data_IF_206827691296
#
_entry.id   IF_206827691296
#
_cell.length_a   1.000
_cell.length_b   1.000
_cell.length_c   1.000
_cell.angle_alpha   90.00
_cell.angle_beta   90.00
_cell.angle_gamma   90.00
#
_symmetry.space_group_name_H-M   'P 1'
#
loop_
_entity.id
_entity.type
_entity.pdbx_description
1 polymer ?
#
# COMPACT_ATOMS: atom_id res chain seq x y z
N UNK A 1 78.71 -8.53 -57.74
CA UNK A 1 79.11 -8.16 -56.89
C UNK A 1 78.10 -7.18 -55.98
N UNK A 2 77.32 -7.49 -55.11
CA UNK A 2 77.76 -7.78 -53.42
C UNK A 2 78.11 -5.72 -52.81
N UNK A 3 76.83 -5.14 -52.53
CA UNK A 3 76.32 -6.07 -51.01
C UNK A 3 75.25 -5.05 -50.59
N UNK A 4 74.48 -4.58 -49.62
CA UNK A 4 74.16 -4.38 -48.77
C UNK A 4 72.99 -3.88 -48.66
N UNK A 5 71.68 -3.95 -47.66
CA UNK A 5 72.07 -4.08 -46.17
C UNK A 5 71.19 -3.11 -45.66
N UNK A 6 69.96 -3.33 -44.94
CA UNK A 6 69.22 -2.23 -44.25
C UNK A 6 68.21 -3.25 -43.86
N UNK A 7 67.72 -3.41 -43.09
CA UNK A 7 66.32 -4.20 -41.97
C UNK A 7 65.40 -2.81 -41.89
N UNK A 8 64.57 -3.05 -41.86
CA UNK A 8 63.38 -2.13 -40.77
C UNK A 8 62.06 -2.48 -40.96
N UNK A 9 62.50 -3.35 -39.38
CA UNK A 9 60.86 -3.23 -38.31
C UNK A 9 59.66 -3.56 -39.09
N UNK A 10 59.27 -4.90 -38.34
CA UNK A 10 57.98 -5.06 -37.78
C UNK A 10 56.91 -3.67 -37.16
N UNK A 11 56.44 -3.42 -38.11
CA UNK A 11 55.25 -2.79 -37.20
C UNK A 11 53.64 -3.56 -36.60
N UNK A 12 53.96 -4.22 -36.13
CA UNK A 12 52.70 -5.08 -35.25
C UNK A 12 51.84 -3.55 -34.64
N UNK A 13 50.83 -2.95 -35.64
CA UNK A 13 49.76 -2.04 -35.16
C UNK A 13 49.30 -2.76 -33.50
N UNK A 14 49.59 -2.32 -32.43
CA UNK A 14 49.02 -2.84 -31.20
C UNK A 14 48.15 -1.89 -31.08
N UNK A 15 46.77 -2.47 -31.40
CA UNK A 15 45.67 -1.37 -31.55
C UNK A 15 45.20 -1.79 -29.91
N UNK A 16 45.60 -0.43 -29.39
CA UNK A 16 45.30 -0.11 -27.79
C UNK A 16 44.24 -0.13 -27.34
N UNK A 17 43.49 -0.71 -27.86
CA UNK A 17 42.05 -1.17 -27.52
C UNK A 17 41.79 -0.25 -25.95
N UNK A 18 41.33 1.27 -25.45
CA UNK A 18 41.15 1.47 -24.34
C UNK A 18 40.18 0.77 -23.92
N UNK A 19 40.26 -0.25 -23.10
CA UNK A 19 38.92 -0.82 -22.93
C UNK A 19 39.01 0.31 -21.52
N UNK A 20 37.67 1.00 -21.32
CA UNK A 20 37.41 2.05 -20.14
C UNK A 20 36.93 0.93 -19.34
N UNK A 21 37.06 1.12 -18.58
CA UNK A 21 36.71 0.50 -17.25
C UNK A 21 35.30 0.52 -17.10
N UNK A 22 34.45 -0.19 -17.45
CA UNK A 22 32.94 -0.60 -16.92
C UNK A 22 33.19 -0.79 -15.33
N UNK A 23 32.92 0.51 -14.85
CA UNK A 23 32.31 0.55 -13.38
C UNK A 23 31.47 -0.42 -13.13
N UNK A 24 31.92 -1.40 -12.24
CA UNK A 24 30.94 -2.00 -11.89
C UNK A 24 29.63 -1.15 -12.03
N UNK A 25 28.58 -1.69 -12.41
CA UNK A 25 26.95 -1.21 -12.32
C UNK A 25 26.74 -2.02 -10.97
N UNK A 26 26.76 -1.24 -9.66
CA UNK A 26 26.61 -1.25 -8.31
C UNK A 26 24.92 -1.67 -9.35
N UNK A 27 24.91 -2.72 -8.65
CA UNK A 27 23.15 -3.09 -8.82
C UNK A 27 22.64 -2.10 -7.84
N UNK A 28 21.83 -0.60 -8.50
CA UNK A 28 20.89 0.04 -7.38
C UNK A 28 19.71 -1.00 -7.05
N UNK A 29 19.98 -2.02 -5.79
CA UNK A 29 18.80 -2.10 -5.46
C UNK A 29 18.29 -1.27 -4.67
N UNK A 30 17.34 -0.69 -5.32
CA UNK A 30 16.16 -0.28 -5.24
C UNK A 30 16.26 -0.04 -3.48
N UNK A 31 15.90 1.17 -2.90
CA UNK A 31 15.50 0.69 -1.53
C UNK A 31 14.49 0.06 -1.39
N UNK A 32 14.67 -1.13 -0.64
CA UNK A 32 13.11 -1.99 -0.71
C UNK A 32 12.41 -1.17 0.12
N UNK A 33 11.45 -1.28 -0.87
CA UNK A 33 10.10 -0.20 -0.01
C UNK A 33 9.84 -0.47 1.45
N UNK A 34 10.24 -0.07 2.62
CA UNK A 34 9.81 -0.13 3.63
C UNK A 34 8.49 -0.70 4.38
N UNK A 35 7.98 -1.50 3.56
CA UNK A 35 6.64 -2.28 3.45
C UNK A 35 6.78 -4.02 3.87
N UNK A 36 5.77 -4.08 5.04
CA UNK A 36 5.83 -5.25 5.39
C UNK A 36 5.06 -5.89 4.43
N UNK A 37 5.12 -7.41 4.08
CA UNK A 37 4.72 -8.15 3.01
C UNK A 37 3.27 -8.07 2.91
N UNK A 38 2.95 -7.81 4.30
CA UNK A 38 1.47 -8.17 4.83
C UNK A 38 0.64 -6.90 4.07
N UNK A 39 1.93 -5.76 4.14
CA UNK A 39 0.92 -4.55 3.29
C UNK A 39 0.94 -4.57 1.95
N UNK A 40 2.24 -4.96 1.33
CA UNK A 40 1.86 -5.15 -0.10
C UNK A 40 1.16 -5.99 -0.70
N UNK A 41 0.89 -7.49 0.19
CA UNK A 41 -0.57 -7.99 -0.50
C UNK A 41 -1.61 -7.45 -0.17
N UNK A 42 -2.32 -6.54 0.91
CA UNK A 42 -3.18 -6.04 0.95
C UNK A 42 -3.67 -4.89 0.33
N UNK A 43 -2.44 -4.28 -0.66
CA UNK A 43 -1.90 -2.90 -1.55
C UNK A 43 -2.54 -3.92 -3.25
N UNK A 44 -1.77 -4.67 -2.98
CA UNK A 44 -1.92 -5.57 -4.48
C UNK A 44 -2.98 -6.05 -4.88
N UNK A 45 -3.58 -6.90 -3.80
CA UNK A 45 -4.93 -7.49 -3.80
C UNK A 45 -6.01 -6.96 -2.37
N UNK A 46 -6.22 -6.10 -2.83
CA UNK A 46 -7.13 -5.45 -1.56
C UNK A 46 -8.36 -6.13 -2.00
N UNK A 47 -8.77 -6.36 -0.25
CA UNK A 47 -10.12 -7.70 -0.72
C UNK A 47 -11.40 -6.60 0.16
N UNK A 48 -12.19 -6.92 -0.36
CA UNK A 48 -13.61 -5.92 -0.25
C UNK A 48 -13.87 -4.84 -0.78
N UNK A 49 -13.19 -4.06 -2.01
CA UNK A 49 -13.28 -2.97 -2.29
C UNK A 49 -14.45 -2.67 -3.23
N UNK A 50 -15.21 -1.96 -3.23
CA UNK A 50 -16.32 -1.99 -4.03
C UNK A 50 -16.80 -0.41 -3.09
N UNK A 51 -18.12 -0.76 -3.91
CA UNK A 51 -19.17 0.60 -2.44
C UNK A 51 -20.85 -0.59 -2.50
N UNK A 52 -21.60 -0.12 -1.32
CA UNK A 52 -22.45 -0.73 -1.03
C UNK A 52 -23.97 0.28 -1.78
N UNK A 53 -25.04 -0.01 -1.73
CA UNK A 53 -26.60 0.77 -2.41
C UNK A 53 -26.43 2.03 -0.69
N UNK A 54 -26.33 3.15 -1.45
CA UNK A 54 -26.43 4.06 -0.13
C UNK A 54 -27.91 4.42 -0.18
N UNK A 55 -28.91 4.00 -0.80
CA UNK A 55 -30.21 3.87 -0.22
C UNK A 55 -30.89 2.84 0.59
N UNK A 56 -30.42 2.01 0.53
CA UNK A 56 -30.66 0.63 1.66
C UNK A 56 -30.17 1.67 3.14
N UNK A 57 -31.56 1.45 4.26
CA UNK A 57 -31.58 1.19 5.42
C UNK A 57 -30.36 0.76 6.46
N UNK A 58 -30.27 -0.34 5.70
CA UNK A 58 -29.16 -1.20 6.35
C UNK A 58 -27.95 -0.51 6.16
N UNK A 59 -27.39 -0.04 5.32
CA UNK A 59 -26.00 0.48 4.68
C UNK A 59 -25.48 1.84 5.61
N UNK A 60 -24.75 1.68 6.88
CA UNK A 60 -23.90 3.04 7.05
C UNK A 60 -22.71 3.30 6.20
N UNK A 61 -22.58 4.88 6.07
CA UNK A 61 -21.45 5.43 5.22
C UNK A 61 -20.32 6.57 5.95
N UNK A 62 -19.25 6.04 6.22
CA UNK A 62 -18.05 6.72 6.87
C UNK A 62 -17.65 7.49 5.50
N UNK A 63 -17.18 8.68 5.54
CA UNK A 63 -16.79 9.33 4.65
C UNK A 63 -15.56 10.20 5.90
N UNK A 64 -14.36 10.27 5.84
CA UNK A 64 -13.26 10.50 6.42
C UNK A 64 -11.88 10.66 5.41
N UNK A 65 -11.23 12.07 5.68
CA UNK A 65 -10.61 13.08 4.69
C UNK A 65 -10.82 14.38 4.13
N UNK A 66 -9.90 15.01 3.81
CA UNK A 66 -9.85 16.37 2.90
C UNK A 66 -9.00 16.37 1.60
N UNK A 67 -10.13 16.78 0.47
CA UNK A 67 -9.63 16.71 -0.95
C UNK A 67 -8.09 17.23 -1.06
N UNK A 68 -7.99 18.38 -0.05
CA UNK A 68 -6.44 18.95 -0.16
C UNK A 68 -5.30 18.31 0.73
N UNK A 69 -5.76 17.26 1.46
CA UNK A 69 -4.46 16.88 1.86
C UNK A 69 -4.08 14.84 0.60
N UNK A 70 -5.02 14.74 0.06
CA UNK A 70 -4.73 13.75 -1.15
C UNK A 70 -5.26 12.79 -0.04
N UNK A 71 -5.49 12.73 0.83
CA UNK A 71 -6.10 11.32 1.82
C UNK A 71 -7.24 11.15 2.07
N UNK A 72 -8.33 10.33 1.21
CA UNK A 72 -10.04 9.99 1.01
C UNK A 72 -10.32 8.86 1.21
N UNK A 73 -10.99 8.09 2.75
CA UNK A 73 -11.34 7.06 3.30
C UNK A 73 -12.70 7.14 2.96
N UNK A 74 -13.39 5.86 2.35
CA UNK A 74 -15.13 5.81 2.18
C UNK A 74 -14.78 4.76 2.96
N UNK A 75 -15.87 4.06 3.85
CA UNK A 75 -15.90 2.80 4.06
C UNK A 75 -17.38 2.66 4.41
N UNK A 76 -17.93 1.91 3.81
CA UNK A 76 -19.60 1.22 3.80
C UNK A 76 -19.89 0.17 4.84
N UNK A 77 -20.43 -0.33 5.70
CA UNK A 77 -20.83 -1.44 6.21
C UNK A 77 -22.73 -1.64 5.88
N UNK A 78 -22.85 -2.64 5.78
CA UNK A 78 -24.29 -3.44 6.01
C UNK A 78 -24.25 -4.01 7.29
N UNK A 79 -25.21 -3.88 8.17
CA UNK A 79 -25.70 -4.20 9.55
C UNK A 79 -27.21 -5.12 9.25
N UNK A 80 -26.76 -6.09 9.69
CA UNK A 80 -28.54 -6.56 9.79
C UNK A 80 -29.26 -6.32 10.83
N UNK A 81 -30.56 -6.63 11.15
CA UNK A 81 -31.55 -6.29 12.39
C UNK A 81 -31.18 -6.39 13.34
N UNK A 82 -29.87 -7.90 13.56
CA UNK A 82 -29.47 -7.90 15.00
C UNK A 82 -28.59 -7.14 15.04
N UNK A 83 -28.35 -6.17 15.04
CA UNK A 83 -26.84 -5.25 15.20
C UNK A 83 -25.98 -5.91 14.52
N UNK A 84 -25.63 -7.20 13.29
CA UNK A 84 -24.07 -7.86 13.34
C UNK A 84 -23.79 -6.70 11.62
N UNK A 85 -22.93 -6.88 11.37
CA UNK A 85 -22.02 -6.40 9.66
C UNK A 85 -21.93 -7.70 9.01
N UNK A 86 -22.98 -7.80 7.91
CA UNK A 86 -23.23 -8.63 7.45
C UNK A 86 -21.97 -8.34 5.67
N UNK A 87 -21.69 -7.14 5.56
CA UNK A 87 -20.85 -6.81 4.68
C UNK A 87 -20.13 -5.61 5.17
N UNK A 88 -19.34 -5.25 4.11
CA UNK A 88 -18.12 -4.30 4.55
C UNK A 88 -17.21 -3.93 2.82
N UNK A 89 -17.63 -2.58 2.82
CA UNK A 89 -16.84 -2.45 1.49
C UNK A 89 -16.19 -1.20 1.76
N UNK A 90 -14.90 -0.91 0.96
CA UNK A 90 -14.59 0.35 0.79
C UNK A 90 -13.45 1.20 -0.13
N UNK A 91 -13.66 2.15 -0.38
CA UNK A 91 -13.24 2.92 -1.00
C UNK A 91 -11.80 3.85 -0.64
N UNK A 92 -10.75 4.12 -0.58
CA UNK A 92 -9.79 4.74 -0.26
C UNK A 92 -9.07 5.27 -1.40
N UNK A 93 -8.54 6.37 -1.45
CA UNK A 93 -7.40 7.35 -2.67
C UNK A 93 -6.74 7.69 -1.00
N UNK A 94 -5.15 7.75 -1.59
CA UNK A 94 -4.38 7.97 -0.41
C UNK A 94 -3.17 6.43 -0.59
N UNK A 95 -2.30 6.88 0.66
CA UNK A 95 -1.10 6.02 0.78
C UNK A 95 -1.65 4.83 0.26
N UNK A 96 -0.42 3.75 -0.51
CA UNK A 96 -0.47 2.66 -0.25
C UNK A 96 -0.96 1.78 1.40
N UNK A 97 -0.21 2.34 2.13
CA UNK A 97 -0.47 1.99 3.48
C UNK A 97 -2.10 2.09 4.11
N UNK A 98 -2.58 3.10 3.66
CA UNK A 98 -3.80 3.59 4.04
C UNK A 98 -4.71 2.46 3.45
N UNK A 99 -4.60 2.05 2.18
CA UNK A 99 -5.34 0.52 1.47
C UNK A 99 -5.25 -0.37 2.09
N UNK A 100 -4.01 -1.04 2.25
CA UNK A 100 -4.03 -1.96 3.58
C UNK A 100 -4.26 -2.23 4.62
N UNK A 101 -4.27 -0.73 5.35
CA UNK A 101 -5.15 -0.77 6.65
C UNK A 101 -6.93 -0.42 6.38
N UNK A 102 -7.23 -0.10 5.25
CA UNK A 102 -8.62 -0.18 4.91
C UNK A 102 -9.24 -1.46 4.41
N UNK A 103 -8.38 -2.20 3.86
CA UNK A 103 -8.34 -3.84 3.48
C UNK A 103 -8.75 -4.67 4.49
N UNK A 104 -7.56 -4.88 5.46
CA UNK A 104 -7.58 -5.48 6.43
C UNK A 104 -8.25 -5.29 7.66
N UNK A 105 -8.74 -4.10 7.60
CA UNK A 105 -10.05 -3.80 8.65
C UNK A 105 -11.20 -3.94 8.08
N UNK A 106 -12.00 -4.09 6.75
CA UNK A 106 -12.72 -4.72 6.56
C UNK A 106 -13.09 -6.55 6.47
N UNK A 107 -11.94 -6.65 6.32
CA UNK A 107 -12.21 -8.47 6.71
C UNK A 107 -12.72 -8.65 8.27
N UNK A 108 -11.26 -7.65 9.10
CA UNK A 108 -12.26 -7.57 10.33
C UNK A 108 -13.54 -7.57 11.10
N UNK A 109 -13.99 -6.31 10.28
CA UNK A 109 -15.64 -6.05 10.69
C UNK A 109 -16.57 -6.81 10.63
N UNK A 110 -16.02 -7.83 9.18
CA UNK A 110 -16.96 -8.96 8.67
C UNK A 110 -17.47 -9.71 9.69
N UNK A 111 -18.87 -10.13 9.57
CA UNK A 111 -19.44 -10.86 10.58
C UNK A 111 -19.22 -10.58 12.17
N UNK A 112 -18.47 -9.44 12.80
CA UNK A 112 -18.88 -8.61 14.03
C UNK A 112 -20.00 -8.31 14.10
N UNK A 113 -19.94 -8.05 15.47
CA UNK A 113 -21.49 -6.63 16.14
C UNK A 113 -21.00 -5.51 15.76
N UNK A 114 -21.54 -4.48 15.97
CA UNK A 114 -21.77 -3.06 16.16
C UNK A 114 -20.50 -2.71 16.95
N UNK A 115 -20.62 -3.45 18.03
CA UNK A 115 -19.83 -2.85 19.58
C UNK A 115 -18.64 -3.27 19.20
N UNK A 116 -18.27 -4.64 18.81
CA UNK A 116 -17.29 -5.34 18.75
C UNK A 116 -16.32 -4.28 17.67
N UNK A 117 -17.16 -4.13 16.38
CA UNK A 117 -16.36 -3.29 15.37
C UNK A 117 -15.72 -1.72 16.02
N UNK A 118 -16.26 -1.44 17.37
CA UNK A 118 -15.57 -0.43 17.50
C UNK A 118 -14.98 -0.47 18.79
N UNK A 119 -14.50 -1.78 19.55
CA UNK A 119 -13.43 -1.77 19.77
C UNK A 119 -12.12 -2.26 19.51
N UNK A 120 -12.38 -2.04 18.16
CA UNK A 120 -10.95 -2.54 16.74
C UNK A 120 -10.17 -0.91 17.66
N UNK A 121 -8.70 -1.23 17.96
CA UNK A 121 -8.33 -0.28 18.30
C UNK A 121 -7.07 -0.78 17.15
N UNK A 122 -6.58 0.92 16.48
CA UNK A 122 -5.27 1.53 15.70
C UNK A 122 -4.39 0.76 15.99
N UNK A 123 -3.71 0.34 17.47
CA UNK A 123 -2.72 0.04 17.86
C UNK A 123 -2.31 -1.76 17.25
N UNK A 124 -3.70 -2.16 17.20
CA UNK A 124 -4.14 -3.68 16.82
C UNK A 124 -3.99 -4.08 15.13
N UNK A 125 -4.60 -2.87 14.44
CA UNK A 125 -3.82 -2.80 12.91
C UNK A 125 -2.80 -2.39 12.54
N UNK A 126 -2.05 -2.05 13.11
CA UNK A 126 -0.86 -1.32 13.35
C UNK A 126 0.04 -2.36 13.20
N UNK A 127 -0.03 -2.98 14.49
CA UNK A 127 0.49 -4.14 14.82
C UNK A 127 1.12 -5.56 13.91
N UNK A 128 -0.36 -5.44 13.42
CA UNK A 128 -0.60 -6.47 12.42
C UNK A 128 0.03 -6.27 10.89
N UNK A 129 -0.15 -5.56 10.62
CA UNK A 129 0.78 -4.42 9.76
C UNK A 129 2.21 -4.17 9.62
N UNK A 130 2.49 -4.40 10.64
CA UNK A 130 3.83 -4.03 10.88
C UNK A 130 4.08 -2.98 10.44
N UNK A 131 3.78 -1.38 10.89
CA UNK A 131 3.70 -0.11 10.36
C UNK A 131 4.67 0.32 11.48
N UNK A 132 5.53 0.76 10.88
CA UNK A 132 6.65 1.98 11.46
C UNK A 132 5.96 2.77 12.10
N UNK A 133 6.59 3.47 13.01
CA UNK A 133 5.43 4.43 14.15
C UNK A 133 5.47 5.59 13.07
N UNK A 134 6.10 6.13 11.94
CA UNK A 134 6.00 7.04 11.49
C UNK A 134 4.64 7.50 10.45
N UNK A 135 3.98 5.88 10.08
CA UNK A 135 2.68 5.73 9.29
C UNK A 135 1.55 5.14 10.71
N UNK A 136 1.45 5.40 11.58
CA UNK A 136 0.31 5.06 12.45
C UNK A 136 -0.79 6.13 11.98
N UNK A 137 -0.51 7.33 11.81
CA UNK A 137 -1.87 7.71 11.13
C UNK A 137 -3.00 7.18 10.38
N UNK A 138 -2.53 6.33 9.32
CA UNK A 138 -3.03 5.59 8.43
C UNK A 138 -3.93 4.75 9.29
N UNK A 139 -3.58 4.54 10.67
CA UNK A 139 -4.40 3.35 11.40
C UNK A 139 -5.62 4.24 12.26
N UNK A 140 -4.96 5.26 12.49
CA UNK A 140 -5.74 6.30 13.32
C UNK A 140 -7.22 6.81 12.38
N UNK A 141 -7.64 6.39 11.28
CA UNK A 141 -8.24 6.83 10.38
C UNK A 141 -9.66 5.93 10.78
N UNK A 142 -9.35 4.75 10.96
CA UNK A 142 -10.55 3.49 10.68
C UNK A 142 -10.99 3.74 11.94
N UNK A 143 -11.19 3.94 13.13
CA UNK A 143 -11.87 3.78 14.05
C UNK A 143 -13.26 5.21 14.14
N UNK A 144 -12.33 6.32 13.25
CA UNK A 144 -13.27 7.46 13.02
C UNK A 144 -14.11 7.15 11.82
N UNK A 145 -13.96 6.58 10.65
CA UNK A 145 -14.51 5.75 9.98
C UNK A 145 -15.51 5.00 10.39
N UNK A 146 -15.07 3.99 11.77
CA UNK A 146 -16.91 3.33 12.04
C UNK A 146 -17.57 4.37 12.67
N UNK A 147 -17.07 5.30 13.72
CA UNK A 147 -18.06 5.84 14.37
C UNK A 147 -18.82 6.41 13.11
N UNK A 148 -18.08 7.18 12.14
CA UNK A 148 -18.86 7.97 10.91
C UNK A 148 -19.81 7.26 10.03
N UNK A 149 -19.76 5.91 9.70
CA UNK A 149 -20.43 5.05 9.60
C UNK A 149 -21.71 4.98 10.01
N UNK A 150 -21.42 4.27 11.23
CA UNK A 150 -22.33 3.84 12.24
C UNK A 150 -23.31 5.19 12.33
N UNK A 151 -22.90 6.20 12.80
CA UNK A 151 -24.10 7.83 12.41
C UNK A 151 -25.16 7.65 11.71
N UNK A 152 -24.26 6.68 10.37
CA UNK A 152 -24.49 7.41 9.23
C UNK A 152 -26.21 6.58 8.79
N UNK A 153 -25.56 5.49 9.92
CA UNK A 153 -26.41 4.21 9.93
C UNK A 153 -27.75 4.47 10.68
N UNK A 154 -27.73 5.12 11.67
CA UNK A 154 -28.70 5.34 12.62
C UNK A 154 -29.53 6.53 12.31
N UNK A 155 -29.32 7.55 11.27
CA UNK A 155 -30.09 8.50 10.67
C UNK A 155 -30.29 8.17 8.85
#
# INVERSE_FOLDING_TARGET
MAAAGAGRLRRAASALLLRSPRLPTRELSAPARLYHKKVVDHYENPRNVGSLDKTSKNVGTGLVGAPACGDVMKLQIQVDEKGKIVDARFKTFGCGSAIASSSLATEWVKGKTVEEALTIKNTDIAKELCLPPVKLHCSSEFPLLMHTSLHSWEH
#
